data_IF_200021169093
#
_entry.id   IF_200021169093
#
_cell.length_a   1.000
_cell.length_b   1.000
_cell.length_c   1.000
_cell.angle_alpha   90.00
_cell.angle_beta   90.00
_cell.angle_gamma   90.00
#
_symmetry.space_group_name_H-M   'P 1'
#
loop_
_entity.id
_entity.type
_entity.pdbx_description
1 polymer ?
#
# COMPACT_ATOMS: atom_id res chain seq x y z
N UNK A 1 -1.12 -24.91 -6.87
CA UNK A 1 -0.11 -23.92 -8.24
C UNK A 1 -0.48 -25.65 -9.11
N UNK A 2 -0.84 -25.08 -10.56
CA UNK A 2 -0.95 -26.29 -11.66
C UNK A 2 0.74 -26.22 -12.47
N UNK A 3 0.97 -27.21 -13.58
CA UNK A 3 2.02 -27.07 -14.01
C UNK A 3 2.46 -25.95 -14.92
N UNK A 4 1.45 -25.13 -15.34
CA UNK A 4 1.50 -24.12 -16.22
C UNK A 4 1.33 -22.52 -15.81
N UNK A 5 1.25 -23.06 -14.34
CA UNK A 5 1.27 -21.81 -13.68
C UNK A 5 2.69 -21.70 -13.15
N UNK A 6 3.56 -23.03 -12.69
CA UNK A 6 4.93 -23.39 -12.39
C UNK A 6 5.30 -22.50 -13.74
N UNK A 7 5.07 -23.02 -14.50
CA UNK A 7 6.08 -22.90 -15.95
C UNK A 7 6.18 -20.70 -16.38
N UNK A 8 4.60 -20.48 -16.05
CA UNK A 8 4.45 -19.13 -16.33
C UNK A 8 5.22 -18.30 -15.05
N UNK A 9 5.18 -18.47 -14.07
CA UNK A 9 6.16 -18.01 -12.85
C UNK A 9 7.61 -17.94 -13.20
N UNK A 10 8.06 -19.49 -13.24
CA UNK A 10 9.27 -19.43 -13.94
C UNK A 10 9.41 -18.18 -14.97
N UNK A 11 8.79 -18.49 -16.42
CA UNK A 11 9.69 -17.72 -17.05
C UNK A 11 9.50 -16.09 -16.65
N UNK A 12 8.28 -15.81 -15.73
CA UNK A 12 8.28 -14.39 -15.16
C UNK A 12 9.71 -13.84 -14.77
N UNK A 13 10.23 -14.83 -13.81
CA UNK A 13 11.31 -14.90 -12.73
C UNK A 13 12.69 -15.28 -13.78
N UNK A 14 12.67 -15.05 -14.83
CA UNK A 14 13.63 -15.00 -16.09
C UNK A 14 14.04 -16.66 -16.25
N UNK A 15 13.47 -17.71 -15.83
CA UNK A 15 13.91 -18.80 -16.11
C UNK A 15 14.45 -19.28 -14.70
N UNK A 16 14.33 -18.61 -13.82
CA UNK A 16 14.90 -19.39 -12.78
C UNK A 16 14.51 -19.62 -11.34
N UNK A 17 14.35 -21.24 -11.02
CA UNK A 17 13.31 -21.55 -10.19
C UNK A 17 13.91 -21.28 -8.59
N UNK A 18 15.18 -21.17 -8.45
CA UNK A 18 16.00 -20.48 -7.40
C UNK A 18 14.85 -18.92 -6.79
N UNK A 19 14.76 -17.83 -8.26
CA UNK A 19 14.10 -17.41 -7.78
C UNK A 19 12.36 -16.92 -7.98
N UNK A 20 11.50 -18.24 -8.71
CA UNK A 20 10.98 -18.42 -8.15
C UNK A 20 10.26 -19.05 -7.01
N UNK A 21 10.93 -19.61 -6.12
CA UNK A 21 10.95 -20.49 -4.78
C UNK A 21 11.27 -19.07 -4.08
N UNK A 22 11.90 -18.50 -4.07
CA UNK A 22 12.09 -17.01 -3.42
C UNK A 22 10.51 -16.15 -3.38
N UNK A 23 10.41 -15.94 -4.75
CA UNK A 23 8.53 -15.03 -4.40
C UNK A 23 8.16 -15.93 -3.77
N UNK A 24 7.95 -17.41 -4.01
CA UNK A 24 6.76 -18.23 -2.97
C UNK A 24 7.19 -18.14 -1.91
N UNK A 25 8.39 -18.42 -1.21
CA UNK A 25 8.76 -18.37 0.39
C UNK A 25 8.56 -16.71 0.44
N UNK A 26 8.60 -15.86 0.18
CA UNK A 26 8.32 -14.71 0.51
C UNK A 26 6.68 -14.47 0.90
N UNK A 27 5.68 -14.58 -0.58
CA UNK A 27 4.45 -14.13 -0.47
C UNK A 27 4.08 -15.60 0.87
N UNK A 28 4.44 -16.93 1.13
CA UNK A 28 4.41 -17.77 2.36
C UNK A 28 4.69 -16.67 3.43
N UNK A 29 5.57 -16.49 3.65
CA UNK A 29 5.81 -15.61 4.96
C UNK A 29 5.05 -14.38 4.89
N UNK A 30 4.48 -13.52 4.16
CA UNK A 30 3.70 -12.41 4.43
C UNK A 30 2.27 -13.12 4.69
N UNK A 31 1.87 -14.15 4.08
CA UNK A 31 0.86 -14.93 4.22
C UNK A 31 0.40 -15.30 5.78
N UNK A 32 1.77 -16.01 5.96
CA UNK A 32 1.35 -16.78 7.45
C UNK A 32 2.06 -16.23 8.69
N UNK A 33 1.80 -14.93 8.62
CA UNK A 33 2.59 -14.02 9.77
C UNK A 33 1.86 -14.79 10.78
N UNK A 34 2.07 -14.88 11.85
CA UNK A 34 1.53 -15.72 12.84
C UNK A 34 2.98 -14.78 14.20
N UNK A 35 2.87 -13.55 13.44
CA UNK A 35 3.95 -12.48 14.66
C UNK A 35 2.90 -11.60 14.15
N UNK A 36 2.59 -10.89 15.99
CA UNK A 36 2.14 -9.44 16.49
C UNK A 36 3.17 -8.35 15.30
N UNK A 37 1.80 -7.17 15.08
CA UNK A 37 2.58 -6.28 14.56
C UNK A 37 1.93 -4.62 14.91
N UNK A 38 2.71 -3.97 15.13
CA UNK A 38 2.47 -2.46 15.78
C UNK A 38 2.99 -1.52 14.40
N UNK A 39 1.86 -0.59 14.26
CA UNK A 39 2.05 0.32 12.94
C UNK A 39 1.77 1.74 13.77
N UNK A 40 2.46 2.58 13.59
CA UNK A 40 2.10 3.78 13.86
C UNK A 40 1.66 4.44 12.42
N UNK A 41 0.49 5.29 12.69
CA UNK A 41 0.12 6.28 11.74
C UNK A 41 0.31 7.60 12.16
N UNK A 42 -0.13 8.66 11.72
CA UNK A 42 -0.44 10.39 12.10
C UNK A 42 -1.39 10.21 13.15
N UNK A 43 -1.06 9.89 14.20
CA UNK A 43 -2.08 10.42 14.94
C UNK A 43 -2.38 9.40 16.01
N UNK A 44 -2.33 7.70 15.04
CA UNK A 44 -2.94 6.68 15.97
C UNK A 44 -2.62 5.33 15.75
N UNK A 45 -2.26 4.73 16.21
CA UNK A 45 -1.64 2.82 16.42
C UNK A 45 -2.79 2.00 16.01
N UNK A 46 -2.01 0.93 15.88
CA UNK A 46 -2.61 0.14 15.75
C UNK A 46 -2.14 -1.09 15.76
N UNK A 47 -2.31 -2.25 16.59
CA UNK A 47 -1.65 -3.74 16.97
C UNK A 47 -2.58 -4.68 16.50
N UNK A 48 -1.45 -5.54 15.96
CA UNK A 48 -2.75 -7.22 15.49
C UNK A 48 -1.73 -7.84 16.20
N UNK A 49 -2.62 -8.58 17.30
CA UNK A 49 -1.60 -10.06 17.48
C UNK A 49 -1.70 -11.39 17.01
N UNK A 50 -0.56 -11.74 17.47
CA UNK A 50 -0.58 -13.52 16.57
C UNK A 50 -1.91 -13.91 16.09
N UNK A 51 -2.75 -14.12 16.75
CA UNK A 51 -4.02 -14.64 16.48
C UNK A 51 -5.21 -14.03 15.67
N UNK A 52 -4.54 -12.43 15.21
CA UNK A 52 -5.38 -11.39 14.12
C UNK A 52 -6.16 -10.59 14.73
N UNK A 53 -6.06 -10.52 16.31
CA UNK A 53 -7.02 -9.59 17.31
C UNK A 53 -6.49 -8.27 16.60
N UNK A 54 -7.06 -7.28 16.70
CA UNK A 54 -6.93 -5.98 16.10
C UNK A 54 -7.63 -5.24 17.60
N UNK A 55 -6.16 -4.35 17.78
CA UNK A 55 -6.36 -3.30 18.74
C UNK A 55 -5.86 -1.95 17.76
N UNK A 56 -6.56 -0.87 18.05
CA UNK A 56 -6.20 0.90 18.15
C UNK A 56 -6.60 1.67 19.43
N UNK A 57 -6.10 2.85 18.67
CA UNK A 57 -5.44 4.09 20.16
C UNK A 57 -4.76 5.35 19.46
N UNK A 58 -5.23 6.10 19.88
CA UNK A 58 -4.78 7.53 19.68
C UNK A 58 -5.74 8.39 19.38
N UNK A 59 -5.62 9.36 18.08
CA UNK A 59 -6.82 10.64 17.49
C UNK A 59 -7.85 9.29 16.96
N UNK A 60 -9.33 10.18 17.09
CA UNK A 60 -10.28 9.28 16.03
C UNK A 60 -11.24 10.62 15.27
N UNK A 61 -10.72 11.94 15.22
CA UNK A 61 -11.33 12.98 14.64
C UNK A 61 -11.96 12.39 13.45
N UNK A 62 -11.96 11.17 12.52
CA UNK A 62 -11.63 10.69 11.06
C UNK A 62 -12.80 9.12 11.31
N UNK A 63 -12.55 8.51 12.96
CA UNK A 63 -13.23 7.38 12.80
C UNK A 63 -11.96 6.03 12.52
N UNK A 64 -11.04 7.08 12.19
CA UNK A 64 -9.64 5.95 11.90
C UNK A 64 -9.23 4.96 13.42
N UNK A 65 -10.16 4.82 14.07
CA UNK A 65 -10.27 3.77 15.21
C UNK A 65 -10.91 2.62 15.24
N UNK A 66 -11.65 2.66 14.12
CA UNK A 66 -12.78 1.89 14.06
C UNK A 66 -14.09 1.50 14.74
N UNK A 67 -14.06 2.28 16.29
CA UNK A 67 -15.12 1.76 17.54
C UNK A 67 -16.41 2.23 16.89
N UNK A 68 -16.86 2.45 16.00
CA UNK A 68 -18.15 3.14 15.67
C UNK A 68 -18.54 4.36 16.21
N UNK A 69 -17.31 5.15 16.81
CA UNK A 69 -17.47 6.67 17.14
C UNK A 69 -16.31 7.38 16.65
N UNK A 70 -16.17 8.49 17.37
CA UNK A 70 -15.28 9.30 16.65
C UNK A 70 -14.78 9.75 17.86
N UNK A 71 -14.94 9.13 19.17
CA UNK A 71 -13.81 9.26 20.25
C UNK A 71 -12.65 9.03 20.25
N UNK A 72 -11.42 9.81 20.49
CA UNK A 72 -10.34 9.58 20.86
C UNK A 72 -9.74 8.40 21.73
N UNK A 73 -9.16 7.50 21.90
CA UNK A 73 -8.56 6.77 22.60
C UNK A 73 -7.77 6.04 23.05
N UNK A 74 -6.67 6.61 24.23
CA UNK A 74 -5.32 6.51 24.69
C UNK A 74 -4.83 5.36 25.09
N UNK A 75 -6.06 4.68 25.28
CA UNK A 75 -5.69 2.88 26.14
C UNK A 75 -6.03 2.03 24.55
N UNK A 76 -4.62 1.06 24.19
CA UNK A 76 -5.42 0.04 23.43
C UNK A 76 -6.65 -0.58 23.82
N UNK A 77 -7.67 -0.46 22.40
CA UNK A 77 -9.25 -0.68 22.75
C UNK A 77 -9.34 -1.88 21.60
N UNK A 78 -9.73 -3.23 21.95
CA UNK A 78 -10.14 -4.08 20.63
C UNK A 78 -11.23 -3.69 19.83
N UNK A 79 -10.77 -3.51 18.48
CA UNK A 79 -12.08 -3.35 16.80
C UNK A 79 -12.89 -4.39 17.16
N UNK A 80 -14.32 -4.42 18.54
CA UNK A 80 -14.80 -5.97 18.42
C UNK A 80 -15.34 -6.25 16.96
N UNK A 81 -15.93 -5.12 15.58
CA UNK A 81 -16.70 -5.36 14.76
C UNK A 81 -15.74 -6.38 13.91
N UNK A 82 -14.47 -7.11 14.31
CA UNK A 82 -14.13 -7.65 13.58
C UNK A 82 -13.67 -9.25 14.30
N UNK A 83 -14.35 -9.49 14.98
CA UNK A 83 -14.36 -10.55 15.72
C UNK A 83 -14.63 -11.69 14.85
N UNK A 84 -14.25 -12.70 14.84
CA UNK A 84 -13.85 -14.01 14.14
C UNK A 84 -13.17 -13.60 12.86
N UNK A 85 -12.63 -12.06 12.25
CA UNK A 85 -11.81 -12.14 11.30
C UNK A 85 -10.69 -12.21 11.64
N UNK A 86 -9.53 -12.75 11.23
CA UNK A 86 -8.19 -13.06 11.57
C UNK A 86 -7.31 -12.02 10.49
N UNK A 87 -6.93 -10.77 11.20
CA UNK A 87 -6.07 -9.94 10.69
C UNK A 87 -4.85 -10.08 10.51
N UNK A 88 -3.80 -10.09 9.52
CA UNK A 88 -2.52 -10.84 8.97
C UNK A 88 -1.58 -9.64 8.92
N UNK A 89 -2.14 -8.19 8.52
CA UNK A 89 -1.60 -6.92 7.70
C UNK A 89 -2.31 -5.89 8.26
N UNK A 90 -1.15 -4.64 8.50
CA UNK A 90 -2.32 -3.43 8.73
C UNK A 90 -1.65 -2.25 8.22
N UNK A 91 -2.15 -1.27 7.56
CA UNK A 91 -1.28 0.17 6.93
C UNK A 91 -2.23 1.14 7.76
N UNK A 92 -1.35 2.26 8.39
CA UNK A 92 -1.95 3.53 9.29
C UNK A 92 -1.27 4.64 8.25
N UNK A 93 -2.59 5.53 7.57
CA UNK A 93 -2.04 6.88 7.07
C UNK A 93 -2.90 8.12 7.91
N UNK A 94 -2.71 9.27 7.40
CA UNK A 94 -3.47 10.27 7.73
C UNK A 94 -5.11 10.47 7.97
N UNK A 95 -5.87 10.14 9.53
CA UNK A 95 -7.14 10.22 9.36
C UNK A 95 -7.43 8.57 8.73
N UNK A 96 -6.54 7.54 8.22
CA UNK A 96 -6.93 6.67 7.76
C UNK A 96 -6.20 5.23 7.92
N UNK A 97 -7.00 3.94 7.90
CA UNK A 97 -6.22 2.54 8.59
C UNK A 97 -7.15 1.51 7.64
N UNK A 98 -6.09 0.72 7.50
CA UNK A 98 -6.27 -0.69 6.52
C UNK A 98 -6.08 -2.13 6.96
N UNK A 99 -6.57 -2.66 6.62
CA UNK A 99 -6.50 -4.71 7.55
C UNK A 99 -6.98 -5.38 6.30
N UNK A 100 -5.76 -6.01 6.26
CA UNK A 100 -5.92 -7.44 5.57
C UNK A 100 -5.98 -8.71 6.44
N UNK A 101 -6.84 -9.95 6.22
CA UNK A 101 -7.29 -10.67 6.61
C UNK A 101 -6.80 -11.81 6.11
N UNK A 102 -6.53 -12.74 6.81
CA UNK A 102 -6.00 -14.40 6.28
C UNK A 102 -6.36 -14.63 5.20
N UNK A 103 -7.86 -14.67 4.64
CA UNK A 103 -8.66 -14.68 3.41
C UNK A 103 -8.62 -13.61 2.45
N UNK A 104 -7.35 -12.73 2.90
CA UNK A 104 -6.63 -12.08 1.18
C UNK A 104 -8.06 -10.36 1.39
N UNK A 105 -9.14 -10.70 2.09
CA UNK A 105 -10.33 -9.89 1.93
C UNK A 105 -9.10 -7.96 2.74
N UNK A 106 -9.71 -7.40 2.20
CA UNK A 106 -9.31 -5.59 2.85
C UNK A 106 -10.63 -4.99 3.32
N UNK A 107 -10.44 -4.48 4.31
CA UNK A 107 -11.35 -3.83 5.51
C UNK A 107 -10.63 -2.60 5.48
N UNK A 108 -11.24 -1.50 5.39
CA UNK A 108 -10.71 -0.02 5.45
C UNK A 108 -11.63 0.77 6.31
N UNK A 109 -10.89 1.93 6.91
CA UNK A 109 -11.56 3.05 8.08
C UNK A 109 -11.61 3.69 8.19
N UNK A 110 -12.12 5.56 8.68
CA UNK A 110 -11.62 6.59 8.87
C UNK A 110 -11.71 7.45 7.84
N UNK A 111 -11.37 8.21 7.10
CA UNK A 111 -11.56 9.18 6.35
C UNK A 111 -11.83 8.63 5.03
N UNK A 112 -12.92 9.06 4.50
CA UNK A 112 -13.02 8.33 2.92
C UNK A 112 -12.42 6.88 2.63
N UNK A 113 -13.38 6.03 3.25
CA UNK A 113 -12.93 4.77 2.92
C UNK A 113 -14.07 4.49 1.84
N UNK A 114 -13.30 3.82 0.35
CA UNK A 114 -13.95 3.53 -0.80
C UNK A 114 -15.73 3.05 -0.55
N UNK A 115 -16.10 4.30 -1.19
CA UNK A 115 -17.30 4.18 -2.49
C UNK A 115 -18.68 4.62 -2.08
N UNK A 116 -18.95 5.42 -2.01
CA UNK A 116 -20.56 6.37 -2.67
C UNK A 116 -20.59 7.44 -2.11
N UNK A 117 -20.25 8.52 -2.75
CA UNK A 117 -20.61 9.79 -3.16
C UNK A 117 -21.89 9.29 -4.13
N UNK A 118 -22.87 9.46 -3.32
CA UNK A 118 -24.29 9.73 -3.96
C UNK A 118 -24.09 11.04 -4.20
N UNK A 119 -24.87 11.19 -5.47
CA UNK A 119 -24.14 12.73 -5.96
C UNK A 119 -25.60 13.75 -4.87
N UNK A 120 -24.67 14.58 -4.77
CA UNK A 120 -25.26 15.70 -4.14
C UNK A 120 -24.85 16.23 -2.60
N UNK A 121 -24.28 17.17 -2.22
CA UNK A 121 -24.30 17.84 -0.71
C UNK A 121 -22.87 17.16 -0.21
N UNK A 122 -21.89 18.24 0.29
CA UNK A 122 -20.95 18.28 1.19
C UNK A 122 -20.88 17.57 2.25
N UNK A 123 -20.34 16.58 2.60
CA UNK A 123 -19.75 15.93 3.48
C UNK A 123 -18.52 15.00 3.30
N UNK A 124 -17.73 14.70 3.80
CA UNK A 124 -17.13 13.85 4.18
C UNK A 124 -17.60 12.72 4.74
N UNK A 125 -17.25 11.42 4.36
CA UNK A 125 -17.96 9.98 4.59
C UNK A 125 -16.72 9.57 5.51
N UNK A 126 -17.42 9.76 6.60
CA UNK A 126 -16.35 8.89 7.34
C UNK A 126 -17.19 7.83 7.85
N UNK A 127 -16.22 6.92 8.02
CA UNK A 127 -16.35 5.39 8.43
C UNK A 127 -15.94 5.16 9.89
N UNK A 128 -16.78 4.58 10.77
CA UNK A 128 -15.99 4.66 12.25
C UNK A 128 -16.00 3.16 12.30
N UNK A 129 -16.58 2.55 11.38
CA UNK A 129 -16.14 1.03 11.78
C UNK A 129 -15.69 -0.04 10.26
N UNK A 130 -15.12 -0.74 10.94
CA UNK A 130 -14.28 -1.08 9.22
C UNK A 130 -14.94 -2.00 8.35
N UNK A 131 -15.12 -1.65 7.01
CA UNK A 131 -16.08 -1.73 6.16
C UNK A 131 -15.28 -2.52 4.67
N UNK A 132 -15.80 -3.48 4.41
CA UNK A 132 -15.23 -4.34 3.35
C UNK A 132 -15.00 -3.74 2.12
N UNK A 133 -13.64 -3.66 1.34
CA UNK A 133 -13.70 -2.94 -0.31
C UNK A 133 -13.83 -4.35 -1.08
N UNK A 134 -15.64 -4.35 -1.39
CA UNK A 134 -15.92 -5.49 -2.47
C UNK A 134 -15.60 -5.32 -3.89
N UNK A 135 -14.40 -4.03 -3.95
CA UNK A 135 -13.62 -3.61 -5.61
C UNK A 135 -12.47 -4.94 -5.34
N UNK A 136 -11.96 -5.06 -4.04
CA UNK A 136 -10.94 -5.99 -3.67
C UNK A 136 -11.33 -7.43 -3.80
N UNK A 137 -12.84 -7.74 -3.70
CA UNK A 137 -13.31 -8.83 -3.10
C UNK A 137 -12.76 -10.12 -4.23
N UNK A 138 -12.35 -9.72 -5.37
CA UNK A 138 -11.77 -11.47 -6.23
C UNK A 138 -10.18 -10.97 -6.12
N UNK A 139 -9.56 -10.18 -5.85
CA UNK A 139 -8.08 -9.86 -5.19
C UNK A 139 -7.32 -10.85 -3.93
N UNK A 140 -6.79 -11.75 -4.17
CA UNK A 140 -6.42 -11.62 -2.78
C UNK A 140 -5.09 -11.13 -2.37
N UNK A 141 -5.36 -10.24 -1.38
CA UNK A 141 -4.27 -9.34 -1.37
C UNK A 141 -3.55 -10.05 0.22
N UNK A 142 -2.14 -9.40 0.10
CA UNK A 142 -1.16 -9.74 1.06
C UNK A 142 -0.74 -8.62 2.05
N UNK A 143 -0.45 -7.57 1.15
CA UNK A 143 0.08 -6.23 1.85
C UNK A 143 -0.85 -5.34 1.44
N UNK A 144 -0.77 -4.20 2.14
CA UNK A 144 -1.93 -2.95 1.91
C UNK A 144 -0.40 -1.81 2.61
N UNK A 145 -0.41 -0.86 1.86
CA UNK A 145 0.06 0.93 2.34
C UNK A 145 -0.29 1.52 1.87
N UNK A 146 -0.24 2.77 2.52
CA UNK A 146 -0.74 4.08 2.54
C UNK A 146 0.20 5.40 2.74
N UNK A 147 -0.01 5.91 1.63
CA UNK A 147 0.93 7.09 1.74
C UNK A 147 -0.27 8.25 1.52
N UNK A 148 0.09 9.60 1.55
CA UNK A 148 -0.72 10.44 2.17
C UNK A 148 -2.15 10.83 1.11
N UNK A 149 -1.82 10.76 -0.39
CA UNK A 149 -2.26 11.12 -1.32
C UNK A 149 -2.75 9.84 -1.89
N UNK A 150 -2.35 8.90 -1.80
CA UNK A 150 -2.73 7.04 -2.34
C UNK A 150 -2.67 5.96 -1.23
N UNK A 151 -3.11 4.63 -1.95
CA UNK A 151 -2.91 3.47 -1.07
C UNK A 151 -2.87 2.83 -2.03
N UNK A 152 -1.24 1.84 -1.81
CA UNK A 152 -1.76 0.63 -2.41
C UNK A 152 -1.68 -0.69 -1.97
N UNK A 153 -2.27 -1.94 -2.50
CA UNK A 153 -2.25 -3.13 -2.53
C UNK A 153 -1.37 -4.33 -3.14
N UNK A 154 -0.92 -5.26 -2.61
CA UNK A 154 -0.28 -6.05 -3.11
C UNK A 154 -0.81 -7.39 -3.05
N UNK A 155 -1.42 -8.16 -4.66
CA UNK A 155 -1.62 -9.50 -4.39
C UNK A 155 -0.79 -10.47 -4.31
N UNK A 156 -1.39 -11.57 -4.20
CA UNK A 156 -0.50 -12.75 -3.58
C UNK A 156 0.09 -13.51 -5.44
N UNK A 157 -0.09 -12.93 -6.51
CA UNK A 157 -0.34 -13.04 -7.79
C UNK A 157 1.33 -12.60 -7.99
N UNK A 158 1.74 -11.26 -6.85
CA UNK A 158 2.68 -9.86 -7.13
C UNK A 158 2.06 -9.42 -7.95
N UNK A 159 1.03 -8.68 -8.00
CA UNK A 159 0.39 -7.40 -8.86
C UNK A 159 0.24 -6.68 -7.60
N UNK A 160 0.50 -5.20 -8.13
CA UNK A 160 0.29 -3.81 -7.55
C UNK A 160 -1.05 -3.45 -7.69
N UNK A 161 -1.72 -2.85 -7.00
CA UNK A 161 -3.15 -2.07 -7.18
C UNK A 161 -2.94 -1.18 -6.42
N UNK A 162 -3.00 0.05 -6.84
CA UNK A 162 -2.97 1.37 -6.52
C UNK A 162 -4.51 2.61 -6.17
N UNK A 163 -4.88 3.12 -5.68
CA UNK A 163 -6.19 4.37 -5.35
C UNK A 163 -5.43 5.52 -5.03
N UNK A 164 -5.77 6.09 -6.13
CA UNK A 164 -4.92 7.71 -6.02
C UNK A 164 -6.28 8.72 -5.74
N UNK A 165 -5.86 9.64 -5.04
CA UNK A 165 -6.98 10.62 -4.49
C UNK A 165 -5.93 12.08 -4.70
N UNK A 166 -7.06 12.75 -6.03
CA UNK A 166 -7.07 13.78 -6.36
C UNK A 166 -7.02 14.36 -7.68
N UNK A 167 -7.27 15.01 -8.05
CA UNK A 167 -7.93 15.26 -9.38
C UNK A 167 -6.83 15.39 -11.03
N UNK A 168 -5.92 14.81 -10.43
CA UNK A 168 -4.81 14.65 -11.77
C UNK A 168 -4.13 13.04 -11.77
N UNK A 169 -3.96 12.61 -13.12
CA UNK A 169 -3.16 11.33 -13.59
C UNK A 169 -1.99 11.41 -12.99
N UNK A 170 -1.84 10.68 -11.86
CA UNK A 170 -1.04 10.23 -10.64
C UNK A 170 -0.76 8.55 -10.72
N UNK A 171 0.71 8.40 -10.75
CA UNK A 171 0.72 6.87 -10.49
C UNK A 171 0.79 6.11 -12.08
N UNK A 172 0.76 6.59 -13.14
CA UNK A 172 0.69 6.54 -14.42
C UNK A 172 -0.54 5.91 -15.45
N UNK A 173 -1.43 6.58 -14.49
CA UNK A 173 -3.11 5.71 -14.66
C UNK A 173 -3.55 6.97 -15.51
N UNK A 174 -4.39 6.93 -16.00
CA UNK A 174 -5.22 7.97 -17.10
C UNK A 174 -6.24 8.03 -16.65
N UNK A 175 -6.68 8.18 -15.01
CA UNK A 175 -7.48 8.07 -14.36
C UNK A 175 -8.66 9.59 -14.38
N UNK A 176 -9.67 9.42 -14.32
CA UNK A 176 -10.42 10.82 -14.45
C UNK A 176 -10.56 11.12 -12.63
N UNK A 177 -10.80 12.14 -12.32
CA UNK A 177 -11.28 12.80 -10.68
C UNK A 177 -11.62 12.16 -9.94
N UNK A 178 -12.76 11.22 -10.53
CA UNK A 178 -13.96 10.24 -9.66
C UNK A 178 -13.15 8.95 -10.09
N UNK A 179 -12.43 8.02 -10.42
CA UNK A 179 -12.00 6.49 -10.70
C UNK A 179 -11.41 6.39 -8.87
N UNK A 180 -12.55 5.86 -8.46
CA UNK A 180 -12.15 5.80 -7.05
C UNK A 180 -11.36 3.66 -6.92
N UNK A 181 -11.45 3.46 -7.57
CA UNK A 181 -11.62 1.51 -7.93
C UNK A 181 -10.12 1.44 -7.94
N UNK A 182 -9.50 0.10 -7.66
CA UNK A 182 -8.21 -0.04 -7.46
C UNK A 182 -7.58 -0.12 -8.84
N UNK A 183 -6.68 0.30 -9.85
CA UNK A 183 -6.14 0.23 -10.92
C UNK A 183 -4.55 -0.64 -10.50
N UNK A 184 -4.63 -1.38 -11.10
CA UNK A 184 -3.23 -2.31 -11.20
C UNK A 184 -2.11 -1.62 -11.64
N UNK A 185 -1.15 -1.31 -11.43
CA UNK A 185 -0.17 -0.49 -11.78
C UNK A 185 0.66 -0.98 -12.81
N UNK A 186 0.39 -0.42 -14.37
CA UNK A 186 0.72 -0.83 -15.11
C UNK A 186 2.21 -0.19 -15.84
N UNK A 187 2.71 -1.24 -17.07
CA UNK A 187 4.01 -0.36 -17.55
C UNK A 187 5.17 -1.68 -17.01
N UNK A 188 5.85 -0.82 -15.94
CA UNK A 188 7.46 -1.31 -15.64
C UNK A 188 7.02 -3.16 -14.75
N UNK A 189 5.95 -2.69 -14.06
CA UNK A 189 5.84 -3.55 -13.12
C UNK A 189 4.17 -4.77 -13.71
N UNK A 190 4.11 -4.61 -14.93
CA UNK A 190 2.96 -5.44 -15.74
C UNK A 190 3.05 -6.69 -15.72
N UNK A 191 4.13 -7.46 -15.67
CA UNK A 191 4.65 -8.95 -15.80
C UNK A 191 5.72 -9.28 -14.86
N UNK A 192 6.47 -8.14 -13.87
CA UNK A 192 7.29 -8.41 -12.85
C UNK A 192 6.50 -8.69 -11.49
N UNK A 193 6.91 -10.03 -11.29
CA UNK A 193 6.22 -10.32 -9.94
C UNK A 193 7.09 -9.37 -8.85
N UNK A 194 6.09 -8.66 -7.72
CA UNK A 194 6.29 -8.21 -6.49
C UNK A 194 6.33 -8.81 -5.46
N UNK A 195 7.11 -8.57 -4.59
CA UNK A 195 7.22 -9.35 -3.33
C UNK A 195 6.83 -8.55 -2.26
N UNK A 196 7.14 -7.13 -2.06
CA UNK A 196 6.99 -6.16 -1.19
C UNK A 196 6.84 -4.58 -1.60
N UNK A 197 5.29 -4.06 -1.00
CA UNK A 197 5.75 -2.68 -0.93
C UNK A 197 5.81 -2.18 0.26
N UNK A 198 5.99 -0.71 -0.29
CA UNK A 198 6.21 0.46 0.79
C UNK A 198 6.02 1.68 0.64
N UNK A 199 5.15 2.51 1.43
CA UNK A 199 4.35 3.90 0.94
C UNK A 199 5.03 4.72 2.22
N UNK A 200 5.73 6.14 1.30
CA UNK A 200 6.21 7.01 1.78
C UNK A 200 5.32 7.81 1.68
N UNK A 201 5.27 9.48 2.05
CA UNK A 201 4.15 10.17 1.96
C UNK A 201 3.45 10.79 0.19
N UNK A 202 4.50 10.99 -0.53
CA UNK A 202 4.44 10.81 -1.63
C UNK A 202 4.69 9.60 -2.81
N UNK A 203 5.75 8.51 -2.24
CA UNK A 203 6.35 7.46 -2.86
C UNK A 203 5.78 6.20 -2.84
N UNK A 204 5.81 5.37 -3.63
CA UNK A 204 5.52 3.98 -3.64
C UNK A 204 6.67 3.30 -3.85
N UNK A 205 7.64 2.49 -3.26
CA UNK A 205 8.67 1.40 -3.45
C UNK A 205 8.14 0.18 -4.20
N UNK A 206 8.76 -0.49 -4.49
CA UNK A 206 8.34 -2.06 -4.89
C UNK A 206 9.54 -2.90 -4.84
N UNK A 207 9.50 -3.38 -4.47
CA UNK A 207 10.68 -4.93 -4.86
C UNK A 207 9.94 -6.17 -5.19
N UNK A 208 11.13 -6.26 -6.43
CA UNK A 208 10.52 -7.17 -7.60
C UNK A 208 11.11 -8.00 -7.97
N UNK A 209 10.60 -9.25 -8.05
CA UNK A 209 11.94 -10.34 -8.99
C UNK A 209 12.33 -10.33 -10.31
N UNK A 210 13.46 -9.81 -11.22
CA UNK A 210 13.23 -10.20 -12.47
C UNK A 210 14.45 -10.85 -12.51
N UNK A 211 14.75 -11.44 -14.06
CA UNK A 211 15.83 -12.18 -14.33
C UNK A 211 17.35 -12.08 -13.85
N UNK A 212 17.70 -10.89 -13.63
CA UNK A 212 18.73 -10.71 -13.13
C UNK A 212 19.37 -10.01 -12.08
N UNK A 213 18.29 -10.64 -10.91
CA UNK A 213 17.94 -10.35 -9.56
C UNK A 213 16.89 -9.62 -8.86
N UNK A 214 16.50 -9.40 -7.90
CA UNK A 214 15.60 -8.73 -6.73
C UNK A 214 16.11 -6.70 -7.24
N UNK A 215 14.95 -6.25 -8.13
CA UNK A 215 15.46 -4.74 -7.74
C UNK A 215 13.99 -4.09 -7.02
N UNK A 216 14.92 -3.10 -6.82
CA UNK A 216 13.61 -1.96 -6.23
C UNK A 216 13.04 -0.50 -7.02
N UNK A 217 12.25 -0.69 -7.42
CA UNK A 217 11.35 0.16 -8.28
C UNK A 217 10.64 1.42 -7.67
N UNK A 218 10.81 2.66 -8.03
CA UNK A 218 10.41 3.79 -7.15
C UNK A 218 9.14 4.72 -8.19
N UNK A 219 8.23 5.12 -7.67
CA UNK A 219 6.75 5.98 -8.39
C UNK A 219 6.61 6.96 -7.39
N UNK A 220 6.48 8.04 -7.68
CA UNK A 220 6.92 9.55 -6.88
C UNK A 220 5.33 10.06 -7.50
N UNK A 221 4.84 10.39 -6.73
CA UNK A 221 3.14 11.52 -6.68
C UNK A 221 3.34 12.89 -7.66
N UNK A 222 4.70 13.53 -7.91
CA UNK A 222 5.01 14.76 -8.32
C UNK A 222 5.44 14.79 -9.87
N UNK A 223 6.08 13.33 -10.16
CA UNK A 223 6.61 13.08 -11.45
C UNK A 223 7.22 12.01 -11.44
N UNK A 224 7.41 11.48 -12.85
CA UNK A 224 8.03 10.22 -12.58
C UNK A 224 9.83 10.04 -13.10
N UNK A 225 10.26 9.67 -11.56
CA UNK A 225 11.91 9.62 -11.33
C UNK A 225 11.84 8.08 -11.47
N UNK A 226 12.28 7.24 -12.36
CA UNK A 226 12.55 6.17 -12.60
C UNK A 226 14.54 6.08 -11.69
N UNK A 227 14.38 5.74 -10.30
CA UNK A 227 15.81 5.17 -9.92
C UNK A 227 15.93 4.02 -9.64
N UNK A 228 16.48 3.29 -10.03
CA UNK A 228 16.99 2.10 -10.39
C UNK A 228 18.08 2.07 -8.83
N UNK A 229 17.37 1.58 -8.14
CA UNK A 229 18.52 1.14 -6.77
C UNK A 229 18.87 0.22 -7.17
N UNK A 230 20.24 -0.48 -7.58
CA UNK A 230 20.52 -1.80 -7.63
C UNK A 230 20.56 -2.37 -5.81
N UNK A 231 20.32 -3.12 -5.58
CA UNK A 231 20.08 -3.54 -4.35
C UNK A 231 21.40 -4.48 -4.24
N UNK A 232 22.60 -3.96 -4.17
CA UNK A 232 24.14 -4.09 -4.55
C UNK A 232 25.34 -3.64 -4.71
N UNK A 233 25.17 -2.63 -3.66
CA UNK A 233 26.81 -2.04 -3.38
C UNK A 233 26.62 -0.65 -2.52
N UNK A 234 26.76 -1.33 -1.07
CA UNK A 234 27.24 -0.10 0.08
C UNK A 234 27.89 0.20 -0.40
N UNK A 235 27.95 1.10 -0.64
CA UNK A 235 29.43 2.44 -0.88
C UNK A 235 29.61 3.35 -2.22
N UNK A 236 29.47 4.99 -1.49
CA UNK A 236 29.79 5.88 -2.55
C UNK A 236 28.84 6.03 -3.31
N UNK A 237 27.72 7.44 -3.06
CA UNK A 237 27.52 8.28 -3.75
C UNK A 237 26.51 9.67 -3.37
N UNK A 238 27.52 10.17 -2.39
CA UNK A 238 27.00 11.58 -2.02
C UNK A 238 27.35 12.93 -3.38
N UNK A 239 26.37 12.51 -4.67
CA UNK A 239 26.97 12.95 -5.31
C UNK A 239 25.52 13.54 -6.05
N UNK A 240 24.31 12.74 -6.13
CA UNK A 240 23.42 12.82 -6.21
C UNK A 240 22.16 14.06 -5.65
N UNK A 241 22.73 14.38 -4.22
CA UNK A 241 21.84 15.34 -3.81
C UNK A 241 22.22 16.72 -4.05
N UNK A 242 23.35 17.12 -4.47
CA UNK A 242 23.33 18.54 -4.95
C UNK A 242 22.78 19.12 -5.97
N UNK A 243 22.52 17.96 -7.34
CA UNK A 243 21.89 18.49 -8.87
C UNK A 243 20.20 18.86 -8.17
N UNK A 244 19.47 18.01 -7.79
CA UNK A 244 18.52 18.13 -7.29
C UNK A 244 18.25 19.25 -5.86
N UNK A 245 19.18 20.24 -5.52
CA UNK A 245 18.72 21.21 -5.35
C UNK A 245 19.05 22.78 -5.57
N UNK A 246 19.56 22.63 -6.75
CA UNK A 246 19.83 23.82 -7.78
C UNK A 246 18.65 23.71 -8.79
N UNK A 247 18.33 22.91 -9.21
CA UNK A 247 16.95 22.77 -9.91
C UNK A 247 15.97 23.24 -9.28
N UNK A 248 15.86 23.07 -8.00
CA UNK A 248 14.87 23.17 -7.02
C UNK A 248 14.93 25.27 -6.93
N UNK A 249 16.05 25.62 -6.39
CA UNK A 249 16.35 27.17 -6.55
C UNK A 249 16.44 27.74 -7.65
N UNK A 250 16.43 27.08 -9.06
CA UNK A 250 15.80 28.07 -9.92
C UNK A 250 14.55 28.28 -10.53
N UNK A 251 14.08 27.13 -9.86
CA UNK A 251 12.35 27.20 -10.24
C UNK A 251 11.40 28.25 -9.37
N UNK A 252 12.66 28.67 -7.97
CA UNK A 252 11.83 29.44 -7.07
C UNK A 252 12.11 31.16 -7.37
N UNK A 253 13.19 31.18 -8.45
CA UNK A 253 13.57 32.32 -8.94
C UNK A 253 13.16 32.87 -9.64
N UNK A 254 12.43 31.85 -10.65
CA UNK A 254 11.60 32.19 -11.76
C UNK A 254 9.87 32.01 -11.40
N UNK A 255 9.19 32.07 -10.13
CA UNK A 255 8.16 32.38 -9.87
C UNK A 255 7.91 33.66 -9.25
N UNK A 256 8.70 34.93 -8.91
CA UNK A 256 9.10 35.79 -8.10
C UNK A 256 9.33 37.28 -8.85
N UNK A 257 9.36 37.04 -10.57
CA UNK A 257 9.32 38.39 -11.05
C UNK A 257 8.37 38.19 -12.10
#
# INVERSE_FOLDING_TARGET
MTDEECQNLKQKCGGSWKLALRFLLAGEACCRREKSQAIAGPGHSIAVTSTGVVYSFGSNTSGQLGHGTMEEEWRPQQIRSLQGIRIIQAAAGAGRTMLVSDAGRVYAFGKDSFGEAEFGVQGTKLVATPQLIESLKDVFVVQTAIGNFFTAVLSREGRVYTFSWGKDRKLGHQTEPNDVEPQPLLGALEDVPVVQIAAGYCYLLCLACQPSGMLVFNYHFIGFLKSIFLAGQCTLLGVAWEESLDMAQERMKSTLD
#
